data_IF_138007014400
#
_entry.id   IF_138007014400
#
_cell.length_a   1.000
_cell.length_b   1.000
_cell.length_c   1.000
_cell.angle_alpha   90.00
_cell.angle_beta   90.00
_cell.angle_gamma   90.00
#
_symmetry.space_group_name_H-M   'P 1'
#
loop_
_entity.id
_entity.type
_entity.pdbx_description
1 polymer ?
#
# COMPACT_ATOMS: atom_id res chain seq x y z
N UNK A 1 -0.85 -20.71 -0.26
CA UNK A 1 -0.26 -19.35 -0.98
C UNK A 1 0.15 -19.08 -2.31
N UNK A 2 -0.12 -17.98 -3.02
CA UNK A 2 -0.67 -17.59 -4.08
C UNK A 2 0.53 -17.74 -4.70
N UNK A 3 1.00 -18.05 -6.01
CA UNK A 3 1.82 -18.14 -6.70
C UNK A 3 2.56 -16.98 -7.81
N UNK A 4 3.66 -16.44 -7.73
CA UNK A 4 4.30 -15.64 -8.17
C UNK A 4 3.38 -15.33 -9.88
N UNK A 5 3.08 -16.75 -11.21
CA UNK A 5 1.99 -16.72 -11.87
C UNK A 5 0.96 -16.01 -11.15
N UNK A 6 0.02 -16.15 -9.98
CA UNK A 6 -1.23 -16.09 -9.64
C UNK A 6 -1.01 -14.62 -9.27
N UNK A 7 0.14 -14.13 -8.65
CA UNK A 7 -0.13 -12.34 -8.36
C UNK A 7 0.32 -11.40 -9.59
N UNK A 8 1.16 -12.30 -10.67
CA UNK A 8 1.33 -11.18 -11.62
C UNK A 8 0.04 -11.61 -12.71
N UNK A 9 -1.15 -12.54 -12.50
CA UNK A 9 -2.44 -12.12 -13.06
C UNK A 9 -3.23 -11.74 -12.50
N UNK A 10 -2.90 -11.39 -10.97
CA UNK A 10 -3.84 -10.30 -10.37
C UNK A 10 -3.51 -8.59 -11.14
N UNK A 11 -2.25 -8.24 -10.70
CA UNK A 11 -1.51 -7.22 -11.06
C UNK A 11 -1.79 -7.28 -12.56
N UNK A 12 -1.31 -7.84 -13.28
CA UNK A 12 -2.00 -7.35 -14.85
C UNK A 12 -3.80 -6.91 -14.87
N UNK A 13 -4.75 -7.58 -14.16
CA UNK A 13 -5.76 -7.97 -14.84
C UNK A 13 -6.64 -5.61 -13.77
N UNK A 14 -5.42 -6.03 -13.02
CA UNK A 14 -5.49 -4.23 -11.92
C UNK A 14 -5.17 -3.19 -12.92
N UNK A 15 -3.86 -3.37 -13.62
CA UNK A 15 -3.29 -2.55 -14.66
C UNK A 15 -4.47 -2.19 -15.70
N UNK A 16 -5.32 -3.07 -15.85
CA UNK A 16 -6.52 -2.79 -17.37
C UNK A 16 -7.02 -1.74 -16.92
N UNK A 17 -7.45 -1.54 -15.48
CA UNK A 17 -8.24 -0.48 -15.40
C UNK A 17 -7.64 1.31 -15.39
N UNK A 18 -8.19 1.78 -16.31
CA UNK A 18 -7.65 3.37 -16.78
C UNK A 18 -7.72 4.41 -16.07
N UNK A 19 -8.29 4.21 -14.91
CA UNK A 19 -7.76 4.95 -13.60
C UNK A 19 -6.99 4.98 -12.67
N UNK A 20 -6.02 3.44 -13.07
CA UNK A 20 -4.95 3.13 -12.30
C UNK A 20 -3.76 4.25 -12.84
N UNK A 21 -3.02 4.62 -11.97
CA UNK A 21 -1.91 5.71 -12.05
C UNK A 21 -1.09 4.73 -11.47
N UNK A 22 -0.46 4.22 -10.48
CA UNK A 22 0.53 3.22 -9.91
C UNK A 22 -0.47 2.40 -9.10
N UNK A 23 0.29 0.99 -8.96
CA UNK A 23 0.40 0.09 -7.70
C UNK A 23 1.14 -0.18 -7.34
N UNK A 24 1.72 -0.69 -5.79
CA UNK A 24 2.45 -0.94 -4.85
C UNK A 24 2.03 -2.44 -4.34
N UNK A 25 2.42 -3.39 -4.60
CA UNK A 25 2.35 -4.19 -3.25
C UNK A 25 3.19 -4.01 -1.93
N UNK A 26 2.54 -4.55 -1.24
CA UNK A 26 2.64 -4.74 0.03
C UNK A 26 2.05 -5.93 0.97
N UNK A 27 2.45 -5.52 2.40
CA UNK A 27 2.18 -7.03 3.41
C UNK A 27 2.97 -8.04 3.26
N UNK A 28 2.61 -9.02 3.44
CA UNK A 28 3.39 -10.43 3.70
C UNK A 28 4.63 -10.91 2.82
N UNK A 29 3.68 -10.78 1.10
CA UNK A 29 4.41 -10.79 0.11
C UNK A 29 5.37 -10.34 -0.13
N UNK A 30 5.56 -8.90 0.59
CA UNK A 30 6.57 -8.55 0.26
C UNK A 30 8.27 -8.32 0.79
N UNK A 31 7.91 -7.95 2.34
CA UNK A 31 8.21 -7.82 3.56
C UNK A 31 8.45 -8.57 4.78
N UNK A 32 6.88 -9.93 5.03
CA UNK A 32 7.01 -10.61 5.46
C UNK A 32 7.40 -12.01 5.09
N UNK A 33 7.15 -12.83 5.77
CA UNK A 33 6.79 -14.41 5.22
C UNK A 33 5.61 -15.10 4.94
N UNK A 34 4.93 -14.81 3.89
CA UNK A 34 3.43 -15.41 3.55
C UNK A 34 3.35 -16.81 3.67
N UNK A 35 2.07 -16.90 4.07
CA UNK A 35 1.37 -18.23 4.73
C UNK A 35 0.43 -18.49 3.74
N UNK A 36 -0.61 -19.91 4.21
CA UNK A 36 -1.45 -20.04 3.16
C UNK A 36 -2.89 -19.38 3.74
N UNK A 37 -2.83 -18.56 5.27
CA UNK A 37 -3.62 -17.90 5.59
C UNK A 37 -3.55 -16.20 4.91
N UNK A 38 -2.29 -15.59 4.58
CA UNK A 38 -1.95 -14.60 3.89
C UNK A 38 -2.78 -13.89 3.09
N UNK A 39 -3.32 -12.62 3.10
CA UNK A 39 -4.24 -11.99 2.54
C UNK A 39 -3.18 -11.42 1.09
N UNK A 40 -3.03 -10.96 0.14
CA UNK A 40 -2.53 -10.69 -0.87
C UNK A 40 -3.22 -8.89 -0.99
N UNK A 41 -2.27 -8.30 0.29
CA UNK A 41 -2.52 -6.39 -0.16
C UNK A 41 -1.69 -5.73 -0.92
N UNK A 42 -2.69 -4.85 -1.61
CA UNK A 42 -2.28 -4.19 -2.78
C UNK A 42 -2.85 -2.74 -2.64
N UNK A 43 -1.87 -1.38 -2.59
CA UNK A 43 -2.48 -0.34 -2.76
C UNK A 43 -2.71 0.41 -4.34
N UNK A 44 -3.47 0.71 -4.85
CA UNK A 44 -3.14 1.47 -5.77
C UNK A 44 -3.76 3.15 -6.37
N UNK A 45 -3.01 3.71 -6.76
CA UNK A 45 -2.97 4.77 -6.78
C UNK A 45 -3.94 5.02 -8.11
N UNK A 46 -5.19 6.17 -7.90
CA UNK A 46 -5.96 5.91 -9.03
C UNK A 46 -6.30 7.66 -9.02
N UNK A 47 -6.97 8.07 -10.62
CA UNK A 47 -7.06 9.16 -10.83
C UNK A 47 -8.03 9.75 -10.65
N UNK A 48 -8.54 11.44 -10.38
CA UNK A 48 -9.41 12.37 -9.57
C UNK A 48 -9.92 11.55 -8.21
N UNK A 49 -11.06 12.22 -7.74
CA UNK A 49 -11.93 12.22 -6.55
C UNK A 49 -12.09 10.74 -6.26
N UNK A 50 -11.57 9.60 -6.53
CA UNK A 50 -12.45 8.28 -6.95
C UNK A 50 -12.07 7.83 -5.59
N UNK A 51 -13.51 8.04 -4.29
CA UNK A 51 -13.50 7.31 -3.51
C UNK A 51 -13.65 5.83 -3.72
N UNK A 52 -12.78 4.85 -4.93
CA UNK A 52 -12.74 3.58 -4.80
C UNK A 52 -12.59 2.83 -3.58
N UNK A 53 -13.53 2.52 -2.29
CA UNK A 53 -13.91 2.04 -1.24
C UNK A 53 -12.20 0.81 -1.24
N UNK A 54 -12.08 0.85 -0.04
CA UNK A 54 -11.52 -0.72 0.51
C UNK A 54 -12.00 -1.92 -0.07
N UNK A 55 -11.97 -2.73 -1.29
CA UNK A 55 -12.41 -3.78 -1.91
C UNK A 55 -11.75 -4.92 -1.92
N UNK A 56 -12.32 -6.41 -0.99
CA UNK A 56 -11.68 -7.33 -1.10
C UNK A 56 -12.13 -7.73 -1.98
N UNK A 57 -11.79 -8.79 -2.26
CA UNK A 57 -12.37 -10.19 -3.37
C UNK A 57 -11.54 -11.51 -3.44
N UNK A 58 -12.05 -12.34 -3.14
CA UNK A 58 -11.50 -13.91 -3.22
C UNK A 58 -11.11 -14.34 -4.94
N UNK A 59 -10.09 -14.43 -5.14
CA UNK A 59 -9.03 -15.53 -5.81
C UNK A 59 -8.28 -16.34 -6.03
N UNK A 60 -8.22 -17.73 -6.26
CA UNK A 60 -7.62 -18.75 -6.43
C UNK A 60 -7.23 -19.24 -4.89
N UNK A 61 -8.49 -18.53 -3.89
CA UNK A 61 -8.32 -19.28 -2.92
C UNK A 61 -8.36 -18.72 -1.50
N UNK A 62 -7.28 -16.98 -2.08
CA UNK A 62 -7.14 -16.10 -1.55
C UNK A 62 -7.77 -14.71 -1.21
N UNK A 63 -7.72 -14.21 -0.25
CA UNK A 63 -8.37 -12.70 0.05
C UNK A 63 -7.25 -11.76 -0.82
N UNK A 64 -7.78 -11.09 -1.67
CA UNK A 64 -7.05 -9.98 -1.88
C UNK A 64 -7.96 -8.54 -1.72
N UNK A 65 -7.06 -7.40 -0.84
CA UNK A 65 -7.46 -6.26 -0.74
C UNK A 65 -6.49 -5.18 -1.34
N UNK A 66 -7.29 -4.69 -1.71
CA UNK A 66 -7.53 -3.17 -2.82
C UNK A 66 -7.76 -1.97 -2.04
N UNK A 67 -6.73 -1.09 -1.52
CA UNK A 67 -6.90 0.05 -1.33
C UNK A 67 -6.51 0.84 -2.41
N UNK A 68 -7.84 1.61 -2.71
CA UNK A 68 -7.82 2.33 -4.25
C UNK A 68 -7.81 3.36 -3.53
N UNK A 69 -6.82 4.75 -3.70
CA UNK A 69 -6.72 5.85 -3.72
C UNK A 69 -6.30 7.01 -4.23
N UNK A 70 -6.69 8.42 -4.27
CA UNK A 70 -5.89 9.14 -4.79
C UNK A 70 -4.71 10.00 -4.11
N UNK A 71 -3.22 10.35 -4.82
CA UNK A 71 -2.64 10.70 -4.22
C UNK A 71 -3.05 11.74 -2.54
N UNK A 72 -3.78 12.95 -2.90
CA UNK A 72 -4.12 13.17 -2.25
C UNK A 72 -4.59 12.76 -0.62
N UNK A 73 -5.40 11.51 -1.06
CA UNK A 73 -6.05 11.09 -0.02
C UNK A 73 -4.69 10.11 0.60
N UNK A 74 -4.16 9.74 0.09
CA UNK A 74 -2.87 8.97 0.70
C UNK A 74 -1.99 9.72 1.19
N UNK A 75 -1.78 10.86 1.40
CA UNK A 75 -1.28 11.81 1.30
C UNK A 75 -1.80 12.31 2.70
N UNK A 76 -3.25 12.69 2.99
CA UNK A 76 -3.88 12.93 3.81
C UNK A 76 -3.93 11.64 5.20
N UNK A 77 -3.47 10.45 4.89
CA UNK A 77 -3.36 9.47 5.93
C UNK A 77 -2.01 9.27 5.98
N UNK A 78 -1.09 10.12 5.39
CA UNK A 78 0.47 10.08 6.05
C UNK A 78 0.38 11.40 6.82
N UNK A 79 -0.57 12.35 7.23
CA UNK A 79 -0.33 13.29 7.97
C UNK A 79 -1.29 12.68 9.26
N UNK A 80 -2.73 11.77 8.99
CA UNK A 80 -2.98 11.09 10.27
C UNK A 80 -2.30 10.26 11.35
N UNK A 81 -1.85 9.46 9.80
CA UNK A 81 -0.38 8.72 10.91
C UNK A 81 0.49 9.31 12.00
N UNK A 82 0.44 10.39 11.55
CA UNK A 82 1.72 11.41 12.21
C UNK A 82 0.98 12.18 13.25
N UNK A 83 -0.05 12.62 13.28
CA UNK A 83 -0.92 12.99 14.17
C UNK A 83 -1.71 11.85 15.37
N UNK A 84 -1.66 10.54 14.60
CA UNK A 84 -2.40 9.96 15.84
C UNK A 84 -0.80 9.13 16.01
N UNK A 85 0.48 9.00 16.04
CA UNK A 85 1.29 8.19 16.28
C UNK A 85 1.47 6.79 15.35
N UNK A 86 0.60 6.37 14.49
CA UNK A 86 0.51 5.34 14.24
C UNK A 86 0.34 5.16 12.44
N UNK A 87 1.42 4.26 12.49
CA UNK A 87 2.31 4.79 10.84
C UNK A 87 2.14 3.79 9.89
N UNK A 88 1.07 3.06 9.74
CA UNK A 88 0.74 1.81 9.15
C UNK A 88 1.05 2.33 6.99
N UNK A 89 0.06 3.47 6.93
CA UNK A 89 0.10 3.96 5.58
C UNK A 89 1.58 4.62 5.47
N UNK A 90 2.27 4.96 5.79
CA UNK A 90 3.77 5.56 5.83
C UNK A 90 5.01 4.15 5.79
N UNK A 91 4.30 3.07 6.61
CA UNK A 91 5.19 2.05 6.47
C UNK A 91 5.09 1.41 4.75
N UNK A 92 3.91 0.82 4.64
CA UNK A 92 3.46 0.55 3.44
C UNK A 92 3.96 1.10 2.36
N UNK A 93 3.97 2.56 2.34
CA UNK A 93 4.15 3.55 1.29
C UNK A 93 6.31 3.43 1.38
N UNK A 94 6.53 3.40 2.53
CA UNK A 94 8.10 3.20 2.38
C UNK A 94 9.00 1.90 2.00
N UNK A 95 7.83 0.22 2.20
CA UNK A 95 8.79 -0.71 2.56
C UNK A 95 7.82 -1.45 1.42
N UNK A 96 6.62 -1.02 0.55
CA UNK A 96 5.88 -1.53 -0.47
C UNK A 96 7.29 -1.62 -1.65
N UNK A 97 6.80 -2.45 -2.31
CA UNK A 97 7.48 -3.02 -4.02
C UNK A 97 6.61 -2.37 -4.85
N UNK A 98 6.91 -1.62 -6.27
CA UNK A 98 5.70 -0.02 -6.98
C UNK A 98 6.15 -1.67 -8.14
N UNK A 99 4.96 -1.83 -8.43
CA UNK A 99 4.82 -3.05 -9.73
C UNK A 99 4.33 -1.93 -11.03
N UNK A 100 3.69 -0.91 -10.62
CA UNK A 100 3.65 -0.02 -11.99
C UNK A 100 3.50 1.12 -11.11
N UNK A 101 4.01 2.09 -12.25
CA UNK A 101 4.34 4.15 -11.95
C UNK A 101 4.64 4.36 -13.57
N UNK A 102 3.33 4.00 -14.39
CA UNK A 102 4.24 5.02 -15.43
C UNK A 102 4.66 6.43 -15.43
N UNK A 103 3.74 7.06 -15.00
CA UNK A 103 3.95 8.23 -14.21
C UNK A 103 4.65 8.90 -13.36
N UNK A 104 5.17 8.20 -12.39
CA UNK A 104 6.12 8.73 -11.39
C UNK A 104 5.75 8.67 -10.04
N UNK A 105 4.22 8.61 -10.14
CA UNK A 105 3.48 9.29 -8.58
C UNK A 105 4.08 8.28 -7.34
N UNK A 106 4.01 6.54 -7.63
CA UNK A 106 3.80 5.90 -6.57
C UNK A 106 5.67 6.35 -6.13
N UNK A 107 6.24 6.49 -6.42
CA UNK A 107 8.13 6.66 -5.91
C UNK A 107 7.94 8.14 -5.57
N UNK A 108 7.32 9.16 -6.47
CA UNK A 108 7.19 10.23 -5.30
C UNK A 108 6.40 10.11 -4.28
N UNK A 109 4.83 9.19 -4.16
CA UNK A 109 4.77 9.09 -2.45
C UNK A 109 5.78 8.17 -1.79
N UNK A 110 6.86 7.11 -2.07
CA UNK A 110 7.10 6.35 -1.32
C UNK A 110 8.97 7.47 -0.98
N UNK A 111 8.74 8.31 -1.27
CA UNK A 111 9.89 9.28 -1.36
C UNK A 111 9.34 10.22 -0.03
N UNK A 112 7.92 10.63 -0.09
CA UNK A 112 7.39 11.61 0.90
C UNK A 112 6.80 10.90 2.35
N UNK A 113 6.46 9.30 1.89
CA UNK A 113 6.30 8.69 2.92
C UNK A 113 7.74 8.10 3.92
N UNK A 114 8.80 8.11 3.01
CA UNK A 114 10.02 7.74 3.71
C UNK A 114 10.74 8.72 4.39
N UNK A 115 10.50 10.18 3.85
CA UNK A 115 11.02 11.21 4.99
C UNK A 115 9.86 11.72 6.00
N UNK A 116 8.99 11.33 6.03
CA UNK A 116 7.58 11.88 6.89
C UNK A 116 8.08 10.58 7.72
N UNK A 117 7.97 9.38 7.82
CA UNK A 117 8.56 8.23 8.76
C UNK A 117 10.24 8.37 9.34
N UNK A 118 11.35 9.18 8.76
CA UNK A 118 11.89 10.00 9.47
C UNK A 118 11.71 11.06 10.22
N UNK A 119 11.64 11.61 10.01
CA UNK A 119 11.12 13.00 10.66
C UNK A 119 10.10 12.17 11.93
N UNK A 120 9.42 11.18 12.23
CA UNK A 120 8.80 10.88 13.34
C UNK A 120 6.95 11.47 13.13
N UNK A 121 6.34 10.98 14.11
CA UNK A 121 5.06 11.73 14.60
C UNK A 121 5.01 13.29 15.23
N UNK A 122 3.84 13.96 15.60
CA UNK A 122 3.64 15.21 15.54
C UNK A 122 4.09 15.26 17.37
N UNK A 123 3.47 13.94 18.31
CA UNK A 123 3.82 13.85 19.54
C UNK A 123 5.73 13.41 19.98
N UNK A 124 6.43 13.18 18.58
CA UNK A 124 7.42 12.50 18.69
C UNK A 124 8.14 11.59 19.24
N UNK A 125 6.70 11.09 19.47
CA UNK A 125 6.67 9.29 19.69
C UNK A 125 5.96 8.51 18.42
N UNK A 126 6.63 7.25 18.16
CA UNK A 126 5.50 6.14 17.54
C UNK A 126 5.04 5.36 18.39
N UNK A 127 3.91 5.12 18.89
CA UNK A 127 3.30 3.84 19.29
C UNK A 127 4.21 2.71 18.78
N UNK A 128 4.14 2.05 19.97
CA UNK A 128 5.00 0.50 20.09
C UNK A 128 3.99 -0.01 19.29
N UNK A 129 4.78 -0.83 17.93
CA UNK A 129 3.78 -1.77 16.95
C UNK A 129 4.98 -2.95 16.58
N UNK A 130 4.91 -3.78 18.11
CA UNK A 130 5.34 -4.72 17.20
C UNK A 130 5.21 -5.46 15.75
N UNK A 131 4.86 -5.15 14.61
CA UNK A 131 4.77 -5.84 13.44
C UNK A 131 5.74 -4.47 12.51
N UNK A 132 6.03 -3.13 13.35
CA UNK A 132 6.98 -2.32 12.29
C UNK A 132 8.06 -2.00 13.06
N UNK A 133 7.92 -2.55 14.53
CA UNK A 133 9.36 -2.38 15.53
C UNK A 133 10.32 -3.19 15.78
N UNK A 134 10.82 -4.05 14.45
CA UNK A 134 12.17 -5.01 14.60
C UNK A 134 13.15 -4.44 15.07
#
# INVERSE_FOLDING_TARGET
MLTDNQIDAILEEIKQDERVQAILLTGSYVYGKPTDESDLDIRVVTKGDANWAEKYRMRFGCRIELFCNPPEVIRRYFDINRMEGKPPALHFWTYGKIIYDPVGIAKELKAEATKLLKLGPYSGIWEKNEKYDK
#
